data_IF_099529133391
#
_entry.id   IF_099529133391
#
_cell.length_a   1.000
_cell.length_b   1.000
_cell.length_c   1.000
_cell.angle_alpha   90.00
_cell.angle_beta   90.00
_cell.angle_gamma   90.00
#
_symmetry.space_group_name_H-M   'P 1'
#
loop_
_entity.id
_entity.type
_entity.pdbx_description
1 polymer ?
#
# COMPACT_ATOMS: atom_id res chain seq x y z
N UNK A 1 36.71 24.91 -76.77
CA UNK A 1 36.65 25.60 -75.61
C UNK A 1 35.26 25.58 -75.47
N UNK A 2 34.98 25.51 -74.01
CA UNK A 2 34.89 24.62 -73.27
C UNK A 2 33.83 23.66 -72.85
N UNK A 3 33.63 22.58 -72.72
CA UNK A 3 32.60 21.85 -72.02
C UNK A 3 32.28 22.12 -70.55
N UNK A 4 31.65 22.83 -70.04
CA UNK A 4 31.24 23.13 -68.54
C UNK A 4 30.11 22.12 -68.52
N UNK A 5 29.40 21.39 -69.18
CA UNK A 5 27.70 20.79 -68.70
C UNK A 5 28.51 19.57 -67.68
N UNK A 6 28.94 20.05 -66.49
CA UNK A 6 29.26 18.93 -65.60
C UNK A 6 29.17 19.09 -64.29
N UNK A 7 27.98 18.67 -63.85
CA UNK A 7 27.44 18.43 -62.49
C UNK A 7 27.28 19.42 -61.83
N UNK A 8 25.70 19.66 -62.06
CA UNK A 8 24.46 20.47 -60.78
C UNK A 8 23.94 19.27 -60.65
N UNK A 9 24.60 18.87 -59.69
CA UNK A 9 23.67 17.49 -58.75
C UNK A 9 22.52 18.66 -58.12
N UNK A 10 21.19 17.50 -58.29
CA UNK A 10 20.00 18.10 -57.36
C UNK A 10 20.04 18.85 -56.15
N UNK A 11 19.64 19.82 -55.63
CA UNK A 11 19.82 20.49 -54.26
C UNK A 11 18.29 19.75 -53.65
N UNK A 12 18.62 18.68 -53.20
CA UNK A 12 17.52 18.22 -52.77
C UNK A 12 17.33 19.06 -51.37
N UNK A 13 15.51 19.83 -51.00
CA UNK A 13 15.45 20.64 -50.17
C UNK A 13 15.66 19.58 -48.62
N UNK A 14 15.77 20.16 -47.45
CA UNK A 14 16.00 18.93 -46.12
C UNK A 14 15.04 19.88 -45.71
N UNK A 15 14.03 19.17 -44.89
CA UNK A 15 12.64 19.41 -44.12
C UNK A 15 13.39 19.51 -42.74
N UNK A 16 13.44 20.16 -42.07
CA UNK A 16 13.76 20.04 -40.70
C UNK A 16 13.23 19.01 -39.97
N UNK A 17 13.91 18.45 -39.21
CA UNK A 17 12.87 17.11 -38.26
C UNK A 17 12.17 17.57 -37.35
N UNK A 18 10.95 17.41 -36.55
CA UNK A 18 10.34 17.47 -35.63
C UNK A 18 10.89 17.50 -34.46
N UNK A 19 10.96 18.02 -33.34
CA UNK A 19 11.34 18.12 -31.94
C UNK A 19 10.45 16.66 -31.21
N UNK A 20 11.26 16.24 -30.47
CA UNK A 20 10.99 14.70 -29.79
C UNK A 20 10.04 14.86 -28.84
N UNK A 21 8.97 14.01 -28.88
CA UNK A 21 8.20 14.13 -27.93
C UNK A 21 8.37 14.22 -26.29
N UNK A 22 7.77 15.05 -25.55
CA UNK A 22 7.93 14.81 -23.83
C UNK A 22 7.79 13.48 -23.57
N UNK A 23 8.89 13.01 -22.54
CA UNK A 23 8.89 11.89 -21.73
C UNK A 23 7.89 12.13 -21.00
N UNK A 24 7.11 11.18 -20.75
CA UNK A 24 6.02 10.57 -19.79
C UNK A 24 6.74 10.30 -18.70
N UNK A 25 6.72 10.58 -17.19
CA UNK A 25 7.18 9.87 -15.95
C UNK A 25 6.41 8.63 -16.11
N UNK A 26 7.53 7.75 -15.43
CA UNK A 26 6.66 6.50 -15.36
C UNK A 26 5.28 6.32 -14.06
N UNK A 27 4.01 5.73 -14.22
CA UNK A 27 3.40 5.74 -13.85
C UNK A 27 3.71 5.60 -11.81
N UNK A 28 3.10 6.25 -11.07
CA UNK A 28 3.30 5.84 -9.61
C UNK A 28 2.37 5.19 -9.24
N UNK A 29 2.85 4.14 -8.38
CA UNK A 29 1.94 3.22 -7.60
C UNK A 29 1.00 3.83 -6.93
N UNK A 30 -0.39 2.95 -6.87
CA UNK A 30 -1.41 3.38 -6.20
C UNK A 30 -0.97 3.25 -4.56
N UNK A 31 -1.74 4.11 -3.65
CA UNK A 31 -1.21 4.02 -2.52
C UNK A 31 -1.83 2.97 -1.61
N UNK A 32 -0.73 2.37 -0.57
CA UNK A 32 -1.07 1.63 0.03
C UNK A 32 -2.45 1.69 0.80
N UNK A 33 -2.92 0.49 1.06
CA UNK A 33 -4.36 0.86 1.93
C UNK A 33 -3.65 0.77 3.69
N UNK A 34 -4.81 1.71 4.20
CA UNK A 34 -4.20 1.68 5.62
C UNK A 34 -5.18 0.74 6.43
N UNK A 35 -4.24 0.50 7.86
CA UNK A 35 -5.03 -0.96 8.07
C UNK A 35 -5.93 0.07 9.38
N UNK A 36 -7.13 -0.82 9.46
CA UNK A 36 -8.06 -0.13 10.41
C UNK A 36 -7.52 -0.10 11.78
N UNK A 37 -7.82 0.91 12.77
CA UNK A 37 -7.36 1.28 14.28
C UNK A 37 -8.24 0.45 14.83
N UNK A 38 -6.86 -0.37 15.50
CA UNK A 38 -7.14 -1.74 15.99
C UNK A 38 -7.74 -0.91 17.80
N UNK A 39 -7.23 0.27 17.70
CA UNK A 39 -7.71 0.88 19.16
C UNK A 39 -8.90 0.75 19.76
N UNK A 40 -8.78 -0.66 20.87
CA UNK A 40 -10.64 -0.22 21.38
C UNK A 40 -11.04 0.62 21.71
N UNK A 41 -12.41 1.34 21.50
CA UNK A 41 -13.29 2.40 21.92
C UNK A 41 -12.84 2.33 22.90
N UNK A 42 -12.57 4.21 23.85
CA UNK A 42 -12.71 4.02 25.23
C UNK A 42 -13.68 3.86 26.01
N UNK A 43 -15.02 4.53 25.07
CA UNK A 43 -16.57 4.63 25.31
C UNK A 43 -17.30 3.74 25.45
N UNK A 44 -16.98 2.22 24.75
CA UNK A 44 -17.83 1.08 25.02
C UNK A 44 -17.21 0.54 26.31
N UNK A 45 -18.23 -0.23 27.11
CA UNK A 45 -17.94 -0.55 28.44
C UNK A 45 -17.13 -2.19 28.24
N UNK A 46 -16.52 -2.56 29.51
CA UNK A 46 -15.16 -3.31 29.31
C UNK A 46 -16.16 -4.74 29.21
N UNK A 47 -15.47 -5.71 28.41
CA UNK A 47 -16.32 -6.73 28.88
C UNK A 47 -16.32 -7.81 29.68
N UNK A 48 -17.57 -8.33 30.23
CA UNK A 48 -17.81 -9.04 31.46
C UNK A 48 -16.54 -9.97 31.90
N UNK A 49 -16.66 -10.09 33.59
CA UNK A 49 -14.96 -10.90 33.81
C UNK A 49 -16.12 -12.58 33.55
N UNK A 50 -14.81 -13.58 33.44
CA UNK A 50 -15.19 -14.92 33.00
C UNK A 50 -16.36 -14.87 34.78
N UNK A 51 -17.46 -15.91 35.00
CA UNK A 51 -18.27 -16.38 35.61
C UNK A 51 -16.68 -17.24 36.93
N UNK A 52 -17.37 -17.37 37.94
CA UNK A 52 -16.58 -17.87 38.71
C UNK A 52 -16.36 -19.24 38.39
N UNK A 53 -15.72 -20.50 38.55
CA UNK A 53 -15.30 -21.64 38.04
C UNK A 53 -16.87 -22.18 38.34
N UNK A 54 -17.31 -23.29 37.75
CA UNK A 54 -18.79 -24.03 37.69
C UNK A 54 -18.65 -25.37 39.04
N UNK A 55 -17.04 -25.10 40.07
CA UNK A 55 -17.63 -25.82 41.12
C UNK A 55 -17.22 -24.78 42.40
N UNK A 56 -17.87 -25.47 43.77
CA UNK A 56 -17.99 -24.52 44.51
C UNK A 56 -16.23 -24.34 44.91
N UNK A 57 -16.28 -22.93 45.52
CA UNK A 57 -14.98 -22.25 46.09
C UNK A 57 -14.31 -23.57 47.26
N UNK A 58 -13.00 -23.60 46.56
CA UNK A 58 -12.71 -24.55 48.00
C UNK A 58 -12.44 -24.14 49.14
N UNK A 59 -12.82 -24.87 49.95
CA UNK A 59 -13.16 -24.93 51.55
C UNK A 59 -11.97 -23.77 52.03
N UNK A 60 -12.37 -22.89 52.51
CA UNK A 60 -11.90 -21.72 53.36
C UNK A 60 -10.73 -22.31 54.54
N UNK A 61 -9.47 -21.17 54.74
CA UNK A 61 -8.22 -21.69 56.26
C UNK A 61 -9.26 -22.56 57.34
N UNK A 62 -9.99 -22.23 57.74
CA UNK A 62 -11.04 -22.53 58.85
C UNK A 62 -11.85 -23.44 58.29
N UNK A 63 -12.34 -23.88 57.35
CA UNK A 63 -13.30 -24.88 57.00
C UNK A 63 -13.17 -26.30 56.30
N UNK A 64 -13.73 -27.19 56.90
CA UNK A 64 -13.57 -28.45 56.53
C UNK A 64 -13.61 -28.76 55.43
N UNK A 65 -12.73 -30.05 54.80
CA UNK A 65 -13.11 -30.77 53.39
C UNK A 65 -14.70 -31.13 53.41
N UNK A 66 -15.27 -30.27 51.96
CA UNK A 66 -16.06 -30.78 51.13
C UNK A 66 -16.51 -31.96 51.14
N UNK A 67 -16.37 -33.43 52.48
CA UNK A 67 -16.32 -34.85 52.04
C UNK A 67 -17.47 -35.29 51.70
N UNK A 68 -17.95 -35.86 50.58
CA UNK A 68 -19.17 -36.21 50.18
C UNK A 68 -18.90 -37.93 50.63
#
# INVERSE_FOLDING_TARGET
MSDFASDRAPISAQTPQPPDPPVTPPDQPPPTPIPPDTNPDPTRDPPEPPTQPIGDPPPGPNETPHVR
#
